data_IF_011336872767
#
_entry.id   IF_011336872767
#
_cell.length_a   1.000
_cell.length_b   1.000
_cell.length_c   1.000
_cell.angle_alpha   90.00
_cell.angle_beta   90.00
_cell.angle_gamma   90.00
#
_symmetry.space_group_name_H-M   'P 1'
#
loop_
_entity.id
_entity.type
_entity.pdbx_description
1 polymer ?
#
# COMPACT_ATOMS: atom_id res chain seq x y z
N UNK A 1 9.57 0.99 11.32
CA UNK A 1 9.19 2.06 10.57
C UNK A 1 7.89 1.44 9.19
N UNK A 2 7.55 2.71 9.16
CA UNK A 2 5.74 2.14 8.56
C UNK A 2 6.22 3.09 6.87
N UNK A 3 5.23 2.88 5.59
CA UNK A 3 5.08 3.85 4.67
C UNK A 3 4.15 4.25 5.03
N UNK A 4 4.16 6.03 4.76
CA UNK A 4 3.14 7.02 4.42
C UNK A 4 3.18 7.50 3.72
N UNK A 5 2.33 8.07 3.09
CA UNK A 5 2.07 9.19 2.06
C UNK A 5 1.23 10.85 2.77
N UNK A 6 1.99 11.61 1.96
CA UNK A 6 1.74 12.65 2.02
C UNK A 6 1.22 13.08 0.56
N UNK A 7 -0.10 13.62 0.43
CA UNK A 7 -1.21 13.85 -0.60
C UNK A 7 -0.67 15.06 -0.90
N UNK A 8 -0.46 15.96 -0.45
CA UNK A 8 -0.23 17.75 -0.92
C UNK A 8 1.61 17.88 -0.73
N UNK A 9 1.78 18.46 -2.35
CA UNK A 9 2.94 19.57 -1.64
C UNK A 9 2.86 20.55 -1.02
N UNK A 10 3.46 20.48 -0.08
CA UNK A 10 3.81 21.41 0.83
C UNK A 10 5.51 22.46 0.45
N UNK A 11 4.41 23.69 0.28
CA UNK A 11 5.84 24.67 0.30
C UNK A 11 6.23 25.14 1.55
N UNK A 12 7.78 25.31 1.78
CA UNK A 12 8.23 25.75 3.03
C UNK A 12 9.74 26.75 2.76
N UNK A 13 9.75 26.87 3.84
CA UNK A 13 10.75 28.20 3.89
C UNK A 13 11.57 27.84 4.32
N UNK A 14 12.96 28.12 3.72
CA UNK A 14 14.44 27.54 4.18
C UNK A 14 15.28 28.25 4.43
N UNK A 15 15.69 27.84 5.79
CA UNK A 15 17.05 28.62 6.07
C UNK A 15 18.34 27.41 6.47
N UNK A 16 19.52 27.65 5.24
CA UNK A 16 20.14 26.92 5.45
C UNK A 16 21.21 26.94 5.63
N UNK A 17 21.91 25.41 6.72
CA UNK A 17 22.70 25.66 7.90
C UNK A 17 23.98 25.62 7.10
N UNK A 18 24.67 26.64 8.34
CA UNK A 18 25.95 26.95 8.12
C UNK A 18 27.28 25.87 7.54
N UNK A 19 26.78 24.81 8.64
CA UNK A 19 27.43 23.47 8.65
C UNK A 19 26.47 22.43 9.12
N UNK A 20 27.03 21.23 8.52
CA UNK A 20 26.41 20.08 9.47
C UNK A 20 27.14 18.69 9.83
N UNK A 21 26.66 18.80 11.75
CA UNK A 21 25.93 19.08 12.19
C UNK A 21 25.73 20.36 12.93
N UNK A 22 26.69 20.98 12.95
CA UNK A 22 26.86 22.39 14.21
C UNK A 22 26.16 23.09 13.81
N UNK A 23 25.54 23.58 12.76
CA UNK A 23 24.84 24.86 12.20
C UNK A 23 23.29 24.38 12.38
N UNK A 24 22.76 23.29 12.66
CA UNK A 24 21.57 22.65 12.37
C UNK A 24 21.09 23.74 13.52
N UNK A 25 21.16 23.87 14.95
CA UNK A 25 20.12 24.69 16.01
C UNK A 25 19.97 25.98 15.57
N UNK A 26 21.54 26.71 15.35
CA UNK A 26 21.21 28.49 15.02
C UNK A 26 20.48 28.38 13.90
N UNK A 27 20.17 27.48 12.90
CA UNK A 27 19.49 27.62 11.65
C UNK A 27 17.74 27.82 11.97
N UNK A 28 17.70 26.87 12.55
CA UNK A 28 16.27 26.62 13.36
C UNK A 28 15.63 27.85 14.31
N UNK A 29 17.20 28.19 15.49
CA UNK A 29 16.55 29.21 15.97
C UNK A 29 16.35 30.75 15.22
N UNK A 30 17.02 31.09 14.22
CA UNK A 30 16.47 31.70 13.84
C UNK A 30 15.22 31.78 12.79
N UNK A 31 14.65 30.79 12.88
CA UNK A 31 13.52 30.05 11.96
C UNK A 31 12.37 30.45 13.21
N UNK A 32 12.72 30.13 14.28
CA UNK A 32 11.70 30.26 15.28
C UNK A 32 11.46 31.73 16.05
N UNK A 33 12.65 32.64 15.51
CA UNK A 33 12.37 33.84 16.10
C UNK A 33 12.00 34.83 14.74
N UNK A 34 12.11 34.33 13.75
CA UNK A 34 11.39 35.39 12.76
C UNK A 34 9.68 34.60 12.72
N UNK A 35 9.22 33.39 12.91
CA UNK A 35 8.13 32.48 12.92
C UNK A 35 7.78 32.05 14.04
N UNK A 36 7.01 32.60 14.78
CA UNK A 36 6.78 31.83 16.00
C UNK A 36 5.68 30.82 16.20
N UNK A 37 5.73 30.22 17.05
CA UNK A 37 4.65 28.91 17.11
C UNK A 37 3.07 29.34 16.66
N UNK A 38 2.46 28.78 15.71
CA UNK A 38 1.08 29.31 15.01
C UNK A 38 0.46 27.61 15.09
N UNK A 39 -1.01 27.74 15.13
CA UNK A 39 -1.93 26.74 14.56
C UNK A 39 -1.65 27.01 12.89
N UNK A 40 -1.38 26.10 12.49
CA UNK A 40 -1.27 25.19 11.26
C UNK A 40 0.15 25.58 10.54
N UNK A 41 1.24 25.61 11.43
CA UNK A 41 2.55 26.03 11.09
C UNK A 41 3.45 24.78 11.87
N UNK A 42 4.16 24.27 10.48
CA UNK A 42 4.83 23.01 11.03
C UNK A 42 6.46 23.60 10.74
N UNK A 43 7.56 22.89 11.61
CA UNK A 43 9.32 22.70 11.31
C UNK A 43 9.46 21.34 11.00
N UNK A 44 10.46 22.32 10.12
CA UNK A 44 10.82 20.67 9.08
C UNK A 44 12.68 20.76 9.12
N UNK A 45 13.22 19.72 9.36
CA UNK A 45 14.55 19.23 8.86
C UNK A 45 14.73 18.73 7.17
N UNK A 46 15.37 19.32 6.39
CA UNK A 46 15.59 18.72 5.48
C UNK A 46 17.44 18.65 4.74
N UNK A 47 17.46 17.57 4.73
CA UNK A 47 18.91 17.25 4.35
C UNK A 47 18.84 16.18 3.12
N UNK A 48 19.87 16.43 2.29
CA UNK A 48 20.28 15.63 0.87
C UNK A 48 21.80 15.45 1.27
N UNK A 49 22.26 14.24 0.62
CA UNK A 49 23.84 14.24 -0.25
C UNK A 49 23.94 15.34 -0.45
N UNK A 50 25.58 15.69 -0.85
CA UNK A 50 25.96 16.50 -1.68
C UNK A 50 26.80 15.48 -2.73
N UNK A 51 27.66 15.98 -3.94
CA UNK A 51 28.51 15.42 -4.74
C UNK A 51 29.94 15.40 -3.57
N UNK A 52 30.13 15.99 -3.10
CA UNK A 52 31.60 15.75 -1.98
C UNK A 52 31.33 14.79 -0.82
N UNK A 53 29.99 14.41 -0.49
CA UNK A 53 29.79 13.47 0.52
C UNK A 53 29.38 14.05 1.38
N UNK A 54 29.41 15.39 1.97
CA UNK A 54 28.46 15.98 2.88
C UNK A 54 27.21 16.01 2.88
N UNK A 55 26.78 16.78 3.88
CA UNK A 55 25.19 16.80 4.06
C UNK A 55 24.81 18.51 4.19
N UNK A 56 23.98 18.59 2.99
CA UNK A 56 23.32 19.75 2.72
C UNK A 56 21.88 19.77 4.34
N UNK A 57 21.78 20.63 4.63
CA UNK A 57 20.70 20.88 5.55
C UNK A 57 20.20 22.10 5.36
N UNK A 58 18.59 21.80 5.95
CA UNK A 58 17.89 22.86 5.66
C UNK A 58 16.97 23.08 7.15
N UNK A 59 17.40 24.02 7.78
CA UNK A 59 15.71 24.23 8.78
C UNK A 59 14.76 24.58 7.59
N UNK A 60 13.41 24.64 7.75
CA UNK A 60 12.36 25.06 7.11
C UNK A 60 11.39 25.05 8.18
N UNK A 61 10.28 25.89 7.58
CA UNK A 61 8.65 26.38 8.20
C UNK A 61 7.84 26.16 7.14
N UNK A 62 6.85 25.57 7.34
CA UNK A 62 5.72 25.88 6.55
C UNK A 62 4.86 27.72 7.63
N UNK A 63 4.15 28.25 6.36
CA UNK A 63 3.61 28.87 6.95
C UNK A 63 2.20 28.79 7.34
N UNK A 64 1.17 29.33 8.46
CA UNK A 64 0.06 29.58 8.79
C UNK A 64 -0.94 29.77 7.66
N UNK A 65 -1.71 29.36 7.86
CA UNK A 65 -3.10 29.67 6.48
C UNK A 65 -3.41 31.32 6.55
N UNK A 66 -3.51 31.48 5.31
CA UNK A 66 -2.96 33.43 5.13
C UNK A 66 -2.01 34.14 5.45
N UNK A 67 -1.06 33.74 6.18
CA UNK A 67 0.36 34.45 6.28
C UNK A 67 1.18 34.46 4.84
N UNK A 68 1.92 35.35 4.95
CA UNK A 68 2.77 36.24 3.86
C UNK A 68 4.00 35.73 4.60
N UNK A 69 5.32 35.60 3.41
CA UNK A 69 6.90 35.02 3.80
C UNK A 69 6.73 36.83 4.24
N UNK A 70 7.52 37.11 5.91
CA UNK A 70 8.50 38.35 6.26
C UNK A 70 9.36 38.41 5.97
N UNK A 71 9.81 38.10 4.84
CA UNK A 71 11.33 38.40 4.39
C UNK A 71 11.78 37.45 3.12
N UNK A 72 12.42 38.12 2.16
CA UNK A 72 13.01 37.16 0.80
C UNK A 72 14.14 36.76 0.77
N UNK A 73 14.84 36.67 1.99
CA UNK A 73 15.79 35.50 2.33
C UNK A 73 16.09 34.64 2.60
N UNK A 74 14.74 34.24 2.53
CA UNK A 74 14.56 32.07 2.78
C UNK A 74 14.34 31.66 1.64
N UNK A 75 14.99 30.94 1.27
CA UNK A 75 14.45 30.13 -0.12
C UNK A 75 13.26 29.52 0.03
N UNK A 76 12.45 28.72 -0.74
CA UNK A 76 11.34 28.13 -0.88
C UNK A 76 11.85 26.79 -1.41
N UNK A 77 11.47 25.92 -0.63
CA UNK A 77 11.87 24.23 -1.06
C UNK A 77 10.23 23.35 -1.12
N UNK A 78 9.98 22.81 -1.41
CA UNK A 78 8.67 22.04 -2.31
C UNK A 78 8.71 20.71 -1.65
N UNK A 79 8.29 20.06 -0.38
CA UNK A 79 8.11 18.82 -0.12
C UNK A 79 6.94 18.36 -0.88
N UNK A 80 7.36 17.50 -1.56
CA UNK A 80 6.78 16.43 -2.53
C UNK A 80 5.85 16.32 -1.72
N UNK A 81 4.26 15.67 -2.62
CA UNK A 81 3.70 14.62 -2.13
C UNK A 81 4.36 12.79 -2.68
N UNK A 82 4.01 12.32 -1.93
CA UNK A 82 4.40 11.07 -2.56
C UNK A 82 4.64 10.12 -1.09
N UNK A 83 5.50 8.87 -1.26
CA UNK A 83 5.68 7.81 -0.41
C UNK A 83 6.60 8.52 0.66
N UNK A 84 6.42 8.01 1.62
CA UNK A 84 7.52 8.01 2.69
C UNK A 84 7.64 6.90 3.39
N UNK A 85 8.89 6.37 3.60
CA UNK A 85 9.55 5.07 4.95
C UNK A 85 9.36 6.02 6.31
N UNK A 86 8.89 5.72 7.42
CA UNK A 86 9.13 6.80 8.02
C UNK A 86 9.24 5.81 9.36
N UNK A 87 9.58 6.63 10.68
CA UNK A 87 9.45 6.34 12.15
C UNK A 87 9.74 7.12 12.49
N UNK A 88 9.17 7.36 14.36
CA UNK A 88 8.82 8.77 15.23
C UNK A 88 10.31 8.10 16.19
N UNK A 89 10.67 9.29 16.40
CA UNK A 89 11.06 9.28 17.53
C UNK A 89 10.98 10.51 19.37
N UNK A 90 10.32 10.14 19.88
CA UNK A 90 9.37 10.28 21.00
C UNK A 90 10.60 11.49 21.45
N UNK A 91 10.34 12.15 22.53
CA UNK A 91 11.23 13.30 23.32
C UNK A 91 12.52 13.53 22.82
N UNK A 92 12.58 13.81 21.05
CA UNK A 92 13.71 13.82 20.44
C UNK A 92 15.39 14.72 20.79
N UNK A 93 14.67 15.37 21.80
CA UNK A 93 15.48 16.54 21.91
C UNK A 93 17.03 15.86 23.11
N UNK A 94 16.13 14.86 23.64
CA UNK A 94 16.83 13.62 24.87
C UNK A 94 17.77 12.70 24.16
N UNK A 95 17.31 12.86 22.55
CA UNK A 95 18.02 11.62 21.85
C UNK A 95 18.53 11.83 20.52
N UNK A 96 18.52 13.15 20.65
CA UNK A 96 19.71 13.90 19.50
C UNK A 96 20.77 13.13 18.67
N UNK A 97 21.76 12.10 19.05
CA UNK A 97 22.41 11.28 18.25
C UNK A 97 21.94 10.13 17.81
N UNK A 98 20.52 9.95 18.56
CA UNK A 98 20.04 8.62 17.84
C UNK A 98 19.32 9.35 16.87
N UNK A 99 19.30 10.53 16.57
CA UNK A 99 18.86 11.47 14.77
C UNK A 99 19.27 10.58 13.78
N UNK A 100 20.69 10.82 13.47
CA UNK A 100 21.87 10.02 12.38
C UNK A 100 21.39 8.37 12.48
N UNK A 101 21.57 7.75 13.51
CA UNK A 101 21.64 6.69 13.28
C UNK A 101 20.54 6.09 12.56
N UNK A 102 19.41 6.85 13.34
CA UNK A 102 17.86 6.59 12.30
C UNK A 102 17.80 6.68 11.03
N UNK A 103 18.49 8.10 10.23
CA UNK A 103 18.36 7.90 8.62
C UNK A 103 19.45 7.43 8.38
N UNK A 104 20.66 7.15 8.84
CA UNK A 104 21.40 5.83 8.46
C UNK A 104 20.91 4.14 7.99
N UNK A 105 19.88 4.14 9.02
CA UNK A 105 19.20 2.88 9.04
C UNK A 105 18.14 2.61 7.72
N UNK A 106 16.87 4.02 8.25
CA UNK A 106 16.39 4.02 7.23
C UNK A 106 17.00 4.10 5.59
N UNK A 107 17.58 5.12 5.02
CA UNK A 107 18.30 5.13 3.35
C UNK A 107 19.11 3.40 3.46
N UNK A 108 18.96 2.24 3.70
CA UNK A 108 19.19 1.28 3.59
C UNK A 108 17.83 0.63 2.44
N UNK A 109 17.07 0.98 2.97
CA UNK A 109 15.53 -0.21 2.39
C UNK A 109 16.09 -0.14 0.23
N UNK A 110 15.78 -0.91 0.20
CA UNK A 110 16.16 -0.57 -1.03
C UNK A 110 15.16 -0.14 -1.87
N UNK A 111 14.05 0.88 -1.44
CA UNK A 111 12.76 1.03 -2.07
C UNK A 111 13.00 3.13 -1.83
N UNK A 112 14.42 3.61 -1.63
CA UNK A 112 14.71 5.03 -1.40
C UNK A 112 14.75 5.20 -2.41
N UNK A 113 14.48 6.36 -2.52
CA UNK A 113 14.79 7.25 -3.56
C UNK A 113 16.24 8.01 -3.12
N UNK A 114 17.36 7.74 -3.38
CA UNK A 114 18.13 8.30 -3.55
C UNK A 114 18.95 10.17 -3.98
N UNK A 115 18.12 9.95 -5.34
CA UNK A 115 17.94 11.57 -5.49
C UNK A 115 16.90 12.47 -4.61
N UNK A 116 15.78 11.81 -3.77
CA UNK A 116 15.13 12.65 -3.17
C UNK A 116 16.02 12.79 -1.76
N UNK A 117 15.08 13.24 -0.72
CA UNK A 117 15.90 13.76 0.49
C UNK A 117 15.31 13.54 2.18
N UNK A 118 15.97 13.24 2.98
CA UNK A 118 15.50 13.02 4.27
C UNK A 118 14.64 14.33 4.99
N UNK A 119 13.56 13.77 5.82
CA UNK A 119 12.38 15.20 6.15
C UNK A 119 12.40 14.25 7.54
N UNK A 120 12.60 15.57 8.64
CA UNK A 120 12.48 15.72 9.87
C UNK A 120 11.07 16.26 9.66
N UNK A 121 9.88 16.32 10.43
CA UNK A 121 9.00 17.03 11.21
C UNK A 121 8.63 16.87 12.71
N UNK A 122 8.76 18.25 12.89
CA UNK A 122 8.51 18.67 14.58
C UNK A 122 7.64 18.33 14.72
N UNK A 123 6.98 17.81 15.98
CA UNK A 123 5.67 18.05 16.24
C UNK A 123 5.71 18.79 17.62
N UNK A 124 5.44 19.48 17.81
CA UNK A 124 5.05 20.65 19.21
C UNK A 124 6.38 20.53 20.05
N UNK A 125 7.44 19.97 19.15
CA UNK A 125 8.48 20.55 20.20
C UNK A 125 9.16 19.54 20.94
N UNK A 126 8.34 17.96 21.02
CA UNK A 126 8.69 16.83 21.42
C UNK A 126 9.01 16.25 20.94
N UNK A 127 7.79 15.67 19.62
CA UNK A 127 7.99 14.02 19.18
C UNK A 127 8.85 14.78 17.62
N UNK A 128 9.92 14.22 16.97
CA UNK A 128 10.25 14.38 15.68
C UNK A 128 9.46 13.34 14.52
N UNK A 129 8.91 13.01 13.35
CA UNK A 129 9.23 12.14 12.76
C UNK A 129 9.68 12.46 11.30
N UNK A 130 10.49 11.07 11.12
CA UNK A 130 11.77 10.91 10.16
C UNK A 130 11.23 10.01 8.93
N UNK A 131 11.46 11.09 7.89
CA UNK A 131 11.30 10.49 6.96
C UNK A 131 11.95 10.54 5.84
N UNK A 132 12.13 9.32 4.91
CA UNK A 132 12.72 9.53 3.73
C UNK A 132 12.19 8.96 2.54
N UNK A 133 12.44 9.70 1.23
CA UNK A 133 11.40 9.48 0.28
C UNK A 133 11.49 7.83 -0.43
N UNK A 134 10.86 7.66 -0.57
CA UNK A 134 10.49 6.24 -1.39
C UNK A 134 10.31 6.44 -2.80
N UNK A 135 10.72 5.95 -3.78
CA UNK A 135 10.74 6.06 -5.42
C UNK A 135 9.00 5.17 -5.53
N UNK A 136 8.15 5.37 -5.79
CA UNK A 136 7.31 4.59 -6.11
C UNK A 136 7.14 3.64 -7.28
N UNK A 137 8.34 3.74 -8.32
CA UNK A 137 8.77 2.34 -9.12
C UNK A 137 9.45 1.66 -8.30
N UNK A 138 10.80 1.73 -7.71
CA UNK A 138 10.80 0.74 -6.52
C UNK A 138 9.76 -0.20 -5.70
N UNK A 139 8.89 1.00 -5.32
CA UNK A 139 7.91 0.18 -4.47
C UNK A 139 6.97 -0.95 -5.17
N UNK A 140 6.42 -0.30 -6.14
CA UNK A 140 5.52 -1.21 -6.89
C UNK A 140 6.66 -2.44 -7.43
N UNK A 141 7.71 -2.61 -8.06
CA UNK A 141 8.60 -3.21 -8.33
C UNK A 141 8.89 -4.30 -7.51
N UNK A 142 9.06 -4.11 -6.07
CA UNK A 142 9.21 -4.94 -4.82
C UNK A 142 7.85 -5.61 -5.40
N UNK A 143 6.61 -5.11 -4.41
CA UNK A 143 5.33 -5.46 -4.93
C UNK A 143 4.84 -6.48 -5.78
N UNK A 144 5.39 -5.83 -7.17
CA UNK A 144 5.40 -7.36 -8.46
C UNK A 144 5.70 -8.84 -8.00
N UNK A 145 6.96 -8.73 -7.61
CA UNK A 145 8.18 -9.92 -7.26
C UNK A 145 7.30 -10.73 -6.15
N UNK A 146 6.49 -9.89 -4.95
CA UNK A 146 6.11 -10.51 -3.89
C UNK A 146 4.70 -11.02 -4.83
N UNK A 147 3.59 -10.45 -5.10
CA UNK A 147 2.48 -10.76 -5.17
C UNK A 147 2.46 -11.87 -6.54
N UNK A 148 3.16 -11.82 -7.70
CA UNK A 148 3.67 -12.82 -8.71
C UNK A 148 3.71 -13.84 -8.02
N UNK A 149 4.75 -14.13 -7.35
CA UNK A 149 4.84 -15.37 -5.99
C UNK A 149 3.98 -15.88 -5.27
N UNK A 150 3.02 -15.17 -4.63
CA UNK A 150 1.87 -14.75 -3.64
C UNK A 150 0.80 -15.65 -4.70
N UNK A 151 0.58 -15.11 -5.72
CA UNK A 151 0.02 -15.63 -6.88
C UNK A 151 0.04 -17.02 -7.50
N UNK A 152 1.49 -17.15 -7.94
CA UNK A 152 1.22 -18.65 -8.23
C UNK A 152 1.36 -19.50 -7.30
N UNK A 153 1.83 -19.53 -5.70
CA UNK A 153 1.30 -20.18 -4.95
C UNK A 153 -0.22 -20.47 -4.86
N UNK A 154 -0.48 -19.58 -4.69
CA UNK A 154 -2.11 -19.50 -4.22
C UNK A 154 -2.63 -20.08 -5.31
N UNK A 155 -2.80 -20.04 -6.77
CA UNK A 155 -3.47 -20.75 -7.36
C UNK A 155 -2.52 -21.95 -7.69
N UNK A 156 -1.88 -22.48 -7.92
CA UNK A 156 -1.23 -23.90 -7.28
C UNK A 156 -2.05 -25.10 -6.36
N UNK A 157 -2.22 -23.96 -5.07
CA UNK A 157 -3.15 -24.49 -3.74
C UNK A 157 -4.49 -24.93 -4.39
N UNK A 158 -5.10 -23.59 -4.88
CA UNK A 158 -6.70 -23.32 -5.36
C UNK A 158 -6.74 -25.24 -6.23
N UNK A 159 -5.60 -25.33 -7.17
CA UNK A 159 -5.37 -26.56 -8.59
C UNK A 159 -5.62 -27.68 -8.01
N UNK A 160 -4.44 -27.80 -7.08
CA UNK A 160 -4.33 -29.01 -5.97
C UNK A 160 -5.51 -29.49 -5.57
N UNK A 161 -6.44 -28.16 -4.30
CA UNK A 161 -7.85 -28.53 -3.98
C UNK A 161 -8.83 -29.47 -4.68
N UNK A 162 -9.05 -28.56 -6.27
CA UNK A 162 -10.09 -28.89 -7.52
C UNK A 162 -9.31 -30.01 -7.14
N UNK A 163 -7.92 -30.93 -7.55
CA UNK A 163 -7.67 -31.76 -8.14
C UNK A 163 -8.07 -33.44 -6.80
N UNK A 164 -8.25 -32.97 -5.58
CA UNK A 164 -8.82 -33.82 -4.79
C UNK A 164 -9.82 -34.30 -4.86
N UNK A 165 -10.76 -33.83 -5.73
CA UNK A 165 -12.28 -34.06 -5.90
C UNK A 165 -12.22 -35.40 -6.73
N UNK A 166 -13.01 -36.44 -6.68
CA UNK A 166 -13.55 -37.49 -7.35
C UNK A 166 -14.45 -36.73 -8.32
N UNK A 167 -14.23 -37.32 -9.77
CA UNK A 167 -15.18 -37.08 -10.87
C UNK A 167 -16.26 -36.82 -10.39
N UNK A 168 -16.86 -38.10 -9.75
CA UNK A 168 -18.25 -38.82 -9.41
C UNK A 168 -18.56 -37.31 -7.96
N UNK A 169 -17.78 -36.98 -7.50
CA UNK A 169 -18.02 -36.18 -6.51
C UNK A 169 -17.96 -34.63 -6.50
N UNK A 170 -16.95 -34.30 -7.65
CA UNK A 170 -17.13 -32.61 -7.78
C UNK A 170 -18.31 -31.72 -8.44
N UNK A 171 -19.61 -32.82 -9.24
CA UNK A 171 -20.98 -32.04 -9.48
C UNK A 171 -21.81 -32.45 -8.28
N UNK A 172 -21.33 -33.16 -7.05
CA UNK A 172 -22.24 -33.82 -5.84
C UNK A 172 -22.46 -32.90 -4.96
N UNK A 173 -24.01 -32.52 -4.65
CA UNK A 173 -24.18 -32.08 -3.35
C UNK A 173 -23.74 -32.36 -2.55
N UNK A 174 -22.92 -31.54 -1.08
CA UNK A 174 -22.66 -31.60 0.00
C UNK A 174 -23.41 -31.68 1.07
N UNK A 175 -23.62 -33.23 1.68
CA UNK A 175 -24.60 -33.57 2.97
C UNK A 175 -25.21 -31.94 3.96
N UNK A 176 -24.22 -30.96 4.04
CA UNK A 176 -24.41 -29.87 4.73
C UNK A 176 -24.87 -29.06 4.18
N UNK A 177 -25.33 -28.88 2.83
CA UNK A 177 -26.01 -28.09 1.54
C UNK A 177 -25.06 -26.87 1.22
N UNK A 178 -25.92 -25.94 0.73
CA UNK A 178 -24.68 -24.70 -0.22
C UNK A 178 -24.56 -25.07 -1.75
N UNK A 179 -23.27 -24.62 -2.13
CA UNK A 179 -23.33 -25.17 -3.29
C UNK A 179 -22.17 -26.30 -3.87
N UNK A 180 -22.57 -26.88 -4.64
CA UNK A 180 -21.37 -28.39 -4.77
C UNK A 180 -20.25 -27.76 -5.25
N UNK A 181 -18.58 -28.36 -4.80
CA UNK A 181 -17.68 -28.43 -5.37
C UNK A 181 -17.22 -27.11 -6.88
N UNK A 182 -18.08 -27.85 -7.81
CA UNK A 182 -18.05 -27.13 -9.02
C UNK A 182 -18.78 -25.59 -9.09
N UNK A 183 -20.08 -25.61 -8.51
CA UNK A 183 -20.51 -24.41 -8.54
C UNK A 183 -19.32 -23.73 -7.79
N UNK A 184 -18.39 -23.59 -6.29
CA UNK A 184 -17.23 -22.87 -5.83
C UNK A 184 -16.52 -22.89 -6.93
N UNK A 185 -15.94 -23.33 -7.93
CA UNK A 185 -14.79 -23.20 -8.68
C UNK A 185 -15.67 -21.98 -9.69
N UNK A 186 -16.62 -22.42 -10.25
CA UNK A 186 -17.32 -21.47 -10.88
C UNK A 186 -17.51 -20.26 -10.35
N UNK A 187 -17.95 -19.59 -9.11
CA UNK A 187 -17.87 -18.97 -8.45
C UNK A 187 -16.53 -18.18 -8.09
N UNK A 188 -15.71 -18.45 -8.19
CA UNK A 188 -14.19 -18.27 -7.98
C UNK A 188 -14.15 -18.02 -9.52
N UNK A 189 -14.16 -18.20 -10.57
CA UNK A 189 -13.93 -17.68 -11.95
C UNK A 189 -15.02 -16.40 -12.67
N UNK A 190 -16.25 -16.78 -12.16
CA UNK A 190 -17.11 -15.11 -11.97
C UNK A 190 -16.47 -14.12 -11.68
N UNK A 191 -16.06 -14.18 -10.10
CA UNK A 191 -15.63 -13.22 -9.12
C UNK A 191 -14.38 -12.65 -9.48
N UNK A 192 -13.72 -13.63 -10.20
CA UNK A 192 -11.85 -13.34 -10.37
C UNK A 192 -11.25 -13.09 -11.50
N UNK A 193 -12.09 -13.12 -12.83
CA UNK A 193 -11.79 -13.07 -14.16
C UNK A 193 -12.31 -11.22 -14.61
N UNK A 194 -10.28 -11.10 -14.46
CA UNK A 194 -10.08 -9.39 -14.24
C UNK A 194 -10.17 -8.61 -12.76
N UNK A 195 -10.06 -7.26 -13.54
CA UNK A 195 -10.26 -6.24 -12.33
C UNK A 195 -10.68 -5.40 -13.46
N UNK A 196 -11.79 -4.52 -12.26
CA UNK A 196 -12.59 -3.08 -12.98
C UNK A 196 -11.80 -2.10 -13.02
N UNK A 197 -11.03 -2.46 -14.38
CA UNK A 197 -9.80 -1.31 -14.57
C UNK A 197 -9.29 -0.40 -15.42
N UNK A 198 -10.42 -0.51 -16.33
CA UNK A 198 -10.46 0.81 -17.40
C UNK A 198 -10.31 1.86 -17.55
N UNK A 199 -11.19 2.41 -16.41
CA UNK A 199 -11.36 3.44 -15.98
C UNK A 199 -10.46 4.09 -14.57
N UNK A 200 -8.82 4.86 -14.74
CA UNK A 200 -8.09 4.81 -13.21
C UNK A 200 -7.91 6.30 -13.23
N UNK A 201 -7.52 6.79 -12.48
CA UNK A 201 -6.84 8.37 -11.84
C UNK A 201 -6.04 7.68 -10.72
N UNK A 202 -5.02 8.70 -10.30
CA UNK A 202 -3.97 8.36 -9.37
C UNK A 202 -4.77 8.71 -8.21
N UNK A 203 -4.08 7.79 -7.09
CA UNK A 203 -4.67 7.72 -5.78
C UNK A 203 -4.40 9.29 -4.88
N UNK A 204 -5.20 9.82 -4.46
CA UNK A 204 -5.02 10.61 -3.40
C UNK A 204 -4.55 10.03 -1.49
N UNK A 205 -4.46 8.63 -1.66
CA UNK A 205 -4.52 8.30 -0.16
C UNK A 205 -3.21 6.91 -0.34
N UNK A 206 -2.94 6.45 0.68
CA UNK A 206 -2.28 5.59 0.07
C UNK A 206 -2.91 4.36 -0.71
N UNK A 207 -2.39 3.57 -1.55
CA UNK A 207 -2.14 2.21 -2.36
C UNK A 207 -2.86 1.25 -2.20
N UNK A 208 -2.31 0.95 -0.52
CA UNK A 208 -2.53 0.12 0.16
C UNK A 208 -3.94 -0.23 1.50
N UNK A 209 -4.42 1.50 1.85
CA UNK A 209 -5.02 2.16 2.87
C UNK A 209 -6.63 0.60 3.16
N UNK A 210 -7.16 0.23 1.66
CA UNK A 210 -7.96 -0.82 2.40
C UNK A 210 -8.30 -2.14 2.21
N UNK A 211 -6.63 -2.64 2.29
CA UNK A 211 -6.04 -3.73 2.32
C UNK A 211 -6.65 -4.58 3.72
N UNK A 212 -5.95 -4.21 4.91
CA UNK A 212 -6.20 -4.79 6.17
C UNK A 212 -7.58 -5.08 6.63
N UNK A 213 -8.59 -3.66 6.18
CA UNK A 213 -9.88 -4.23 6.37
C UNK A 213 -10.22 -5.38 5.30
N UNK A 214 -10.25 -5.36 4.04
CA UNK A 214 -10.65 -6.35 3.12
C UNK A 214 -10.17 -7.78 3.75
N UNK A 215 -9.10 -7.92 4.18
CA UNK A 215 -8.44 -9.07 4.62
C UNK A 215 -9.47 -9.73 5.46
N UNK A 216 -9.46 -8.42 7.25
CA UNK A 216 -9.72 -9.51 8.12
C UNK A 216 -11.24 -9.55 7.95
N UNK A 217 -12.48 -8.60 6.78
CA UNK A 217 -13.60 -9.46 6.70
C UNK A 217 -13.59 -10.71 5.62
N UNK A 218 -12.55 -10.89 4.84
CA UNK A 218 -12.34 -12.34 3.74
C UNK A 218 -11.61 -13.36 4.32
N UNK A 219 -11.08 -12.94 5.45
CA UNK A 219 -10.22 -14.28 5.78
C UNK A 219 -10.59 -14.54 7.12
N UNK A 220 -11.70 -14.04 7.52
CA UNK A 220 -12.56 -14.28 9.19
C UNK A 220 -14.00 -14.70 7.95
N UNK A 221 -13.90 -16.68 8.25
CA UNK A 221 -14.74 -17.60 7.89
C UNK A 221 -15.79 -17.81 8.72
N UNK A 222 -16.65 -16.98 9.93
CA UNK A 222 -17.71 -16.63 10.54
C UNK A 222 -18.41 -15.80 10.24
N UNK A 223 -17.77 -15.22 9.53
CA UNK A 223 -18.38 -13.85 8.88
C UNK A 223 -19.50 -14.51 7.67
N UNK A 224 -21.06 -14.63 8.20
CA UNK A 224 -21.49 -14.85 6.53
C UNK A 224 -22.28 -13.69 5.36
N UNK A 225 -21.32 -13.78 4.33
CA UNK A 225 -21.45 -12.75 3.10
C UNK A 225 -22.65 -13.71 1.89
N UNK A 226 -23.44 -12.63 1.66
CA UNK A 226 -24.39 -13.36 0.41
C UNK A 226 -23.42 -13.22 -0.64
N UNK A 227 -23.12 -14.09 -1.93
CA UNK A 227 -23.01 -13.21 -2.94
C UNK A 227 -23.74 -12.21 -3.85
N UNK A 228 -23.25 -11.58 -4.56
CA UNK A 228 -24.09 -10.65 -5.83
C UNK A 228 -24.27 -11.63 -6.44
N UNK A 229 -26.29 -11.67 -7.02
CA UNK A 229 -26.79 -12.28 -7.96
C UNK A 229 -25.73 -12.69 -9.19
N UNK A 230 -24.67 -11.60 -9.88
CA UNK A 230 -24.44 -11.84 -10.79
C UNK A 230 -22.88 -12.77 -10.72
N UNK A 231 -22.48 -13.12 -9.50
CA UNK A 231 -21.57 -13.98 -9.31
C UNK A 231 -22.16 -15.15 -8.93
N UNK A 232 -23.54 -15.26 -8.89
CA UNK A 232 -24.10 -16.98 -8.32
C UNK A 232 -23.78 -17.71 -9.78
N UNK A 233 -23.58 -18.92 -9.11
CA UNK A 233 -23.28 -19.90 -10.65
C UNK A 233 -24.05 -20.55 -10.91
N UNK A 234 -24.53 -20.47 -12.03
CA UNK A 234 -25.61 -21.37 -12.36
C UNK A 234 -26.24 -23.07 -11.98
N UNK A 235 -26.91 -23.39 -11.57
CA UNK A 235 -27.62 -24.77 -11.60
C UNK A 235 -27.31 -25.62 -12.38
N UNK A 236 -26.09 -26.25 -12.79
CA UNK A 236 -25.75 -27.48 -14.04
C UNK A 236 -24.23 -28.12 -13.22
N UNK A 237 -24.38 -29.16 -13.68
CA UNK A 237 -22.87 -30.15 -14.17
C UNK A 237 -21.93 -29.29 -15.24
N UNK A 238 -20.90 -29.18 -13.59
CA UNK A 238 -19.61 -28.34 -14.85
C UNK A 238 -18.41 -29.30 -15.52
N UNK A 239 -17.93 -29.04 -15.97
CA UNK A 239 -16.80 -29.90 -16.59
C UNK A 239 -15.33 -29.44 -15.48
N UNK A 240 -14.55 -30.41 -15.45
CA UNK A 240 -13.70 -29.56 -13.91
C UNK A 240 -12.58 -29.35 -15.17
N UNK A 241 -12.08 -30.47 -16.23
CA UNK A 241 -10.82 -29.80 -17.30
C UNK A 241 -10.98 -28.37 -17.74
N UNK A 242 -12.18 -28.26 -18.18
CA UNK A 242 -12.59 -26.52 -18.50
C UNK A 242 -12.45 -25.67 -17.56
N UNK A 243 -13.33 -25.61 -16.29
CA UNK A 243 -13.12 -24.91 -14.84
C UNK A 243 -11.71 -24.87 -14.96
N UNK A 244 -9.99 -25.37 -14.59
CA UNK A 244 -9.31 -25.54 -14.39
C UNK A 244 -8.34 -25.25 -15.65
N UNK A 245 -8.74 -25.68 -16.85
CA UNK A 245 -8.07 -24.65 -18.40
C UNK A 245 -8.42 -22.99 -17.84
N UNK A 246 -9.84 -22.30 -17.72
CA UNK A 246 -9.86 -21.40 -17.66
C UNK A 246 -9.38 -20.26 -16.22
N UNK A 247 -9.31 -21.15 -15.05
CA UNK A 247 -8.51 -20.38 -13.62
C UNK A 247 -6.77 -20.37 -14.20
N UNK A 248 -6.13 -21.32 -14.88
CA UNK A 248 -4.82 -20.93 -15.52
C UNK A 248 -5.04 -19.80 -16.72
N UNK A 249 -6.12 -19.47 -16.88
CA UNK A 249 -6.08 -18.41 -18.48
C UNK A 249 -5.94 -17.10 -17.24
N UNK A 250 -7.30 -17.05 -16.00
CA UNK A 250 -7.57 -15.98 -15.51
C UNK A 250 -5.80 -15.60 -14.82
N UNK A 251 -5.01 -16.97 -13.83
CA UNK A 251 -3.71 -16.93 -13.29
C UNK A 251 -3.13 -15.94 -14.20
N UNK A 252 -2.51 -16.10 -15.44
CA UNK A 252 -1.97 -15.78 -16.75
C UNK A 252 -2.16 -14.18 -16.38
N UNK A 253 -3.37 -13.55 -16.87
CA UNK A 253 -4.19 -12.62 -16.84
C UNK A 253 -3.79 -11.69 -15.42
N UNK A 254 -4.04 -12.35 -14.55
CA UNK A 254 -3.44 -11.38 -12.75
C UNK A 254 -1.84 -11.32 -13.16
N UNK A 255 -1.20 -12.29 -13.55
CA UNK A 255 0.24 -12.49 -13.57
C UNK A 255 0.92 -10.90 -14.48
N UNK A 256 0.23 -11.20 -15.66
CA UNK A 256 0.14 -9.51 -16.70
C UNK A 256 0.35 -8.32 -16.28
N UNK A 257 -1.23 -8.11 -15.50
CA UNK A 257 -1.67 -7.11 -14.67
C UNK A 257 -0.33 -6.70 -13.62
N UNK A 258 0.21 -7.87 -12.33
CA UNK A 258 1.26 -7.43 -11.51
C UNK A 258 2.43 -7.16 -12.05
N UNK A 259 2.05 -7.22 -13.50
CA UNK A 259 3.64 -7.19 -14.41
C UNK A 259 3.63 -5.79 -14.67
N UNK A 260 2.62 -5.12 -16.06
CA UNK A 260 2.71 -4.17 -16.65
C UNK A 260 1.87 -2.90 -16.11
N UNK A 261 1.04 -3.35 -15.07
CA UNK A 261 -0.29 -2.61 -14.96
C UNK A 261 0.41 -1.43 -13.65
N UNK A 262 0.24 0.21 -13.67
CA UNK A 262 0.62 0.45 -12.45
C UNK A 262 -0.68 0.15 -10.79
N UNK A 263 0.02 -0.20 -10.08
CA UNK A 263 -0.85 -0.81 -9.13
C UNK A 263 -0.80 0.22 -8.30
N UNK A 264 -0.60 1.13 -8.41
CA UNK A 264 -1.08 2.61 -7.33
C UNK A 264 -2.66 2.92 -7.54
N UNK A 265 -2.99 3.04 -9.00
CA UNK A 265 -3.91 3.54 -9.51
C UNK A 265 -5.19 3.34 -9.10
N UNK A 266 -6.13 4.70 -9.05
CA UNK A 266 -7.03 3.94 -8.38
C UNK A 266 -8.36 3.58 -9.73
N UNK A 267 -9.21 2.70 -9.10
CA UNK A 267 -9.65 1.68 -10.33
C UNK A 267 -11.15 2.29 -10.05
N UNK A 268 -12.06 2.69 -11.08
CA UNK A 268 -13.38 3.57 -10.88
C UNK A 268 -14.45 2.93 -11.37
N UNK A 269 -14.17 1.72 -12.09
CA UNK A 269 -14.93 0.96 -12.57
C UNK A 269 -15.92 0.03 -12.16
N UNK A 270 -15.58 -0.20 -10.67
CA UNK A 270 -16.52 -0.91 -9.49
C UNK A 270 -16.48 -0.45 -8.70
N UNK A 271 -17.35 0.07 -7.27
CA UNK A 271 -17.51 0.48 -6.09
C UNK A 271 -17.77 -0.83 -5.23
N UNK A 272 -17.01 -1.49 -4.66
CA UNK A 272 -17.09 -2.48 -3.63
C UNK A 272 -18.13 -2.15 -2.49
N UNK A 273 -19.00 -2.33 -1.80
CA UNK A 273 -19.58 -2.49 -0.76
C UNK A 273 -18.95 -1.82 0.36
N UNK A 274 -19.19 -1.30 1.13
CA UNK A 274 -18.31 -0.73 2.17
C UNK A 274 -17.15 0.13 2.14
N UNK A 275 -16.50 -0.64 0.97
CA UNK A 275 -14.88 -0.21 0.65
C UNK A 275 -14.99 1.51 -0.14
N UNK A 276 -15.89 1.00 -1.33
CA UNK A 276 -16.02 1.86 -2.50
C UNK A 276 -14.45 1.40 -3.73
N UNK A 277 -14.11 2.38 -4.26
CA UNK A 277 -13.13 1.93 -5.16
C UNK A 277 -11.81 1.41 -4.43
N UNK A 278 -11.37 0.85 -4.61
CA UNK A 278 -10.06 0.27 -5.14
C UNK A 278 -8.79 0.60 -5.50
N UNK A 279 -7.40 0.87 -4.95
CA UNK A 279 -6.46 0.99 -6.25
C UNK A 279 -6.70 -0.71 -7.24
N UNK A 280 -5.73 -1.02 -8.12
CA UNK A 280 -4.89 -1.89 -8.24
C UNK A 280 -4.38 -2.69 -7.51
N UNK A 281 -3.63 -2.22 -7.13
CA UNK A 281 -3.07 -3.41 -5.71
C UNK A 281 -3.98 -3.72 -4.80
N UNK A 282 -4.67 -2.95 -4.08
CA UNK A 282 -6.07 -3.72 -3.30
C UNK A 282 -6.94 -4.67 -4.21
N UNK A 283 -7.04 -4.34 -4.90
CA UNK A 283 -8.08 -5.69 -6.05
C UNK A 283 -7.20 -6.88 -5.93
N UNK A 284 -6.07 -6.52 -6.28
CA UNK A 284 -5.46 -8.26 -6.43
C UNK A 284 -4.85 -8.26 -4.71
N UNK A 285 -5.06 -7.55 -3.94
CA UNK A 285 -5.10 -8.40 -2.77
C UNK A 285 -6.51 -8.65 -2.36
N UNK A 286 -7.39 -7.92 -2.82
CA UNK A 286 -8.86 -8.36 -1.99
C UNK A 286 -9.18 -10.06 -3.16
N UNK A 287 -8.60 -10.07 -4.71
CA UNK A 287 -8.58 -11.30 -5.14
C UNK A 287 -8.18 -12.08 -4.84
N UNK A 288 -7.18 -12.52 -3.94
CA UNK A 288 -6.47 -13.38 -3.32
C UNK A 288 -7.13 -13.52 -2.19
N UNK A 289 -7.29 -12.49 -1.04
CA UNK A 289 -8.09 -13.12 -0.34
C UNK A 289 -9.87 -13.87 -0.42
N UNK A 290 -10.12 -13.74 -1.63
CA UNK A 290 -11.53 -14.10 -2.35
C UNK A 290 -10.92 -15.74 -2.45
N UNK A 291 -10.16 -15.86 -2.94
CA UNK A 291 -9.61 -17.28 -3.71
C UNK A 291 -9.45 -17.52 -2.35
N UNK A 292 -8.40 -17.53 -1.37
CA UNK A 292 -8.65 -18.30 0.00
C UNK A 292 -9.59 -18.35 0.36
N UNK A 293 -10.35 -18.05 0.97
CA UNK A 293 -11.66 -17.75 1.18
C UNK A 293 -12.67 -19.26 0.17
N UNK A 294 -12.45 -19.25 -0.44
CA UNK A 294 -13.07 -20.55 -1.16
C UNK A 294 -12.49 -21.96 -1.55
N UNK A 295 -11.23 -21.93 -1.04
CA UNK A 295 -9.97 -22.72 -1.29
C UNK A 295 -10.36 -23.22 0.34
N UNK A 296 -10.62 -22.64 1.36
CA UNK A 296 -11.26 -23.00 2.69
C UNK A 296 -12.61 -23.44 2.78
N UNK A 297 -13.63 -22.91 1.71
CA UNK A 297 -14.59 -23.72 2.04
C UNK A 297 -14.51 -25.38 1.07
N UNK A 298 -13.92 -24.86 -0.50
CA UNK A 298 -13.92 -26.45 -1.24
C UNK A 298 -13.10 -27.37 0.00
N UNK A 299 -12.02 -27.09 0.49
CA UNK A 299 -11.48 -28.31 1.61
C UNK A 299 -12.97 -28.88 2.80
N UNK A 300 -13.62 -27.74 3.58
CA UNK A 300 -14.71 -27.92 4.42
C UNK A 300 -15.61 -29.07 3.50
N UNK A 301 -15.81 -28.83 2.37
CA UNK A 301 -16.33 -29.86 1.44
C UNK A 301 -16.38 -31.14 1.13
N UNK A 302 -14.67 -31.17 0.80
CA UNK A 302 -13.84 -32.32 0.92
C UNK A 302 -14.16 -33.40 1.74
N UNK A 303 -14.26 -32.49 2.95
CA UNK A 303 -13.75 -33.10 4.40
C UNK A 303 -15.40 -33.90 4.58
N UNK A 304 -16.26 -33.61 3.89
CA UNK A 304 -18.02 -34.08 4.43
C UNK A 304 -18.85 -35.14 3.16
N UNK A 305 -17.99 -34.57 1.73
CA UNK A 305 -18.63 -35.43 0.37
C UNK A 305 -17.32 -36.24 0.50
N UNK A 306 -17.94 -37.39 1.06
CA UNK A 306 -17.09 -39.11 0.94
C UNK A 306 -18.57 -39.93 1.01
#
# INVERSE_FOLDING_TARGET
MQVIARNEDTTVYCNPAASFPDGVLKAHQLLHQIYPLADGRNFFGISSPQENGEIAYKAAVSLAPGEKPVTDKFETFVIKKGLFLSTTIHQFMEKIPSIQSTFQEMVKDPRVDHEGYCLEEYLEGIDMICMVTLDDEKVQNQHRKELAKEYVALYDTLLQTIASFKESDYNKQPSIGGWTPAQVVQHIILATDGIPDQNTVEANRLYFEKDESTRSVFLNFDIKMPSMDILTPEIKDYDRDEQVKKLKSILENHLITIRDKDLFALCLDFDLPVWGTLTRYEWIKFIGYHITRHIHQLKNIHNVIG
#
